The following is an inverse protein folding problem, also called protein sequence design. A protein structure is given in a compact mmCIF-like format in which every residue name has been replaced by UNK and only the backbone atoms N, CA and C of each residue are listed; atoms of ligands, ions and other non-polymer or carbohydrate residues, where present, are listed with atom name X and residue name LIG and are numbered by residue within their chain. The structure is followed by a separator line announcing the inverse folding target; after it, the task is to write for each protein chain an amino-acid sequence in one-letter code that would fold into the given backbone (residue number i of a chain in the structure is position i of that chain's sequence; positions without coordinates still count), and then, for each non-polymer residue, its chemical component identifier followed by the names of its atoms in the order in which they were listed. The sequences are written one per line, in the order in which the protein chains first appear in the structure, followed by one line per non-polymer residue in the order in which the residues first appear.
data_IF_025666733557
#
_entry.id   IF_025666733557
#
_cell.length_a   1.000
_cell.length_b   1.000
_cell.length_c   1.000
_cell.angle_alpha   90.00
_cell.angle_beta   90.00
_cell.angle_gamma   90.00
#
_symmetry.space_group_name_H-M   'P 1'
#
loop_
_entity.id
_entity.type
_entity.pdbx_description
1 polymer ?
#
# COMPACT_ATOMS: atom_id res chain seq x y z
N UNK A 1 7.42 2.28 9.38
CA UNK A 1 7.10 1.28 7.83
C UNK A 1 5.95 0.60 8.55
N UNK A 2 4.66 1.45 8.07
CA UNK A 2 3.54 1.24 8.09
C UNK A 2 2.92 0.14 7.47
N UNK A 3 3.62 -0.72 6.25
CA UNK A 3 3.14 -1.64 5.44
C UNK A 3 3.77 -2.83 5.73
N UNK A 4 4.76 -2.73 6.70
CA UNK A 4 5.58 -4.16 7.27
C UNK A 4 5.14 -4.47 8.67
N UNK A 5 4.44 -3.58 9.11
CA UNK A 5 3.73 -3.29 10.49
C UNK A 5 2.33 -4.16 10.42
N UNK A 6 1.98 -3.74 9.72
CA UNK A 6 0.60 -4.13 8.77
C UNK A 6 0.67 -5.52 8.14
N UNK A 7 1.91 -5.69 7.56
CA UNK A 7 1.94 -7.22 7.28
C UNK A 7 2.53 -7.80 8.38
N UNK A 8 3.50 -7.57 9.14
CA UNK A 8 3.80 -8.37 10.62
C UNK A 8 2.82 -9.04 11.48
N UNK A 9 1.64 -7.56 12.03
CA UNK A 9 0.42 -8.09 12.28
C UNK A 9 -0.54 -9.30 11.87
N UNK A 10 -0.54 -8.65 10.88
CA UNK A 10 -1.20 -9.74 9.99
C UNK A 10 -0.38 -11.43 9.79
N UNK A 11 0.45 -11.49 9.50
CA UNK A 11 1.44 -12.79 10.23
C UNK A 11 1.46 -13.29 11.17
N UNK A 12 1.42 -12.53 12.04
CA UNK A 12 0.98 -12.71 13.96
C UNK A 12 -0.13 -13.19 13.72
N UNK A 13 -1.46 -12.94 13.20
CA UNK A 13 -2.86 -13.26 13.46
C UNK A 13 -3.16 -14.68 12.95
N UNK A 14 -2.23 -14.74 11.81
CA UNK A 14 -3.11 -16.08 10.94
C UNK A 14 -1.77 -17.36 10.78
N UNK A 15 -1.37 -17.37 11.85
CA UNK A 15 -0.59 -18.06 12.59
C UNK A 15 -1.41 -19.38 12.74
N UNK A 16 -0.57 -20.40 11.44
CA UNK A 16 -1.28 -21.83 11.17
C UNK A 16 -2.29 -22.21 10.17
N UNK A 17 -3.12 -20.69 9.44
CA UNK A 17 -3.36 -20.66 8.26
C UNK A 17 -2.68 -20.91 6.77
N UNK A 18 -3.23 -21.41 5.67
CA UNK A 18 -2.72 -21.86 4.14
C UNK A 18 -2.18 -19.95 3.59
N UNK A 19 -1.04 -19.79 3.36
CA UNK A 19 -0.31 -18.31 2.96
C UNK A 19 -0.25 -18.08 1.53
N UNK A 20 -0.82 -18.55 0.15
CA UNK A 20 -0.59 -18.96 -1.03
C UNK A 20 -0.78 -17.66 -1.70
N UNK A 21 -1.37 -16.13 -0.71
CA UNK A 21 -2.11 -15.19 -1.44
C UNK A 21 -1.29 -14.15 -0.69
N UNK A 22 -0.84 -13.44 -1.64
CA UNK A 22 -0.48 -11.92 -1.30
C UNK A 22 -1.24 -10.82 -2.15
N UNK A 23 -1.17 -9.70 -1.90
CA UNK A 23 -1.41 -8.54 -2.92
C UNK A 23 -0.26 -6.83 -2.97
N UNK A 24 -0.69 -6.79 -3.94
CA UNK A 24 -0.06 -5.11 -3.95
C UNK A 24 -0.64 -4.03 -3.06
N UNK A 25 -0.03 -2.90 -3.04
CA UNK A 25 -0.66 -2.03 -2.13
C UNK A 25 -0.37 -0.88 -2.38
N UNK A 26 -0.97 -0.23 -2.52
CA UNK A 26 -0.88 1.77 -3.16
C UNK A 26 -1.39 2.36 -2.27
N UNK A 27 -1.00 4.01 -1.51
CA UNK A 27 -1.62 4.19 -0.66
C UNK A 27 -1.26 6.01 -0.93
N UNK A 28 -1.80 6.56 -1.78
CA UNK A 28 -2.03 8.07 -2.20
C UNK A 28 -2.66 9.16 -0.30
N UNK A 29 -1.64 9.79 0.06
CA UNK A 29 -2.22 10.71 0.86
C UNK A 29 -2.07 11.80 0.49
N UNK A 30 -3.58 12.78 0.59
CA UNK A 30 -2.87 14.30 0.51
C UNK A 30 -2.85 14.95 1.79
N UNK A 31 -1.99 15.93 2.13
CA UNK A 31 -1.14 17.06 3.16
C UNK A 31 -1.35 17.99 2.63
N UNK A 32 -2.25 18.97 2.84
CA UNK A 32 -2.55 20.49 2.22
C UNK A 32 -2.42 20.27 0.99
N UNK A 33 -1.44 21.06 0.13
CA UNK A 33 -1.06 21.00 -1.43
C UNK A 33 0.15 19.95 -1.24
N UNK A 34 0.31 19.04 -0.65
CA UNK A 34 1.34 17.89 -1.12
C UNK A 34 0.62 16.22 -1.44
N UNK A 35 1.11 15.62 -2.26
CA UNK A 35 0.15 14.63 -2.54
C UNK A 35 1.20 13.32 -2.47
N UNK A 36 1.30 12.41 -1.50
CA UNK A 36 2.11 11.85 -0.62
C UNK A 36 1.70 10.22 -1.48
N UNK A 37 2.69 9.09 -1.68
CA UNK A 37 2.58 8.10 -2.48
C UNK A 37 3.34 7.20 -2.13
N UNK A 38 2.68 5.95 -1.08
CA UNK A 38 3.33 4.86 -1.06
C UNK A 38 3.18 3.38 -1.76
N UNK A 39 3.87 2.84 -2.36
CA UNK A 39 3.57 1.73 -3.67
C UNK A 39 4.17 0.65 -3.16
N UNK A 40 4.03 -0.45 -3.17
CA UNK A 40 4.18 -2.15 -2.53
C UNK A 40 3.65 -3.00 -3.67
N UNK A 41 4.80 -3.33 -4.70
CA UNK A 41 4.63 -3.98 -5.96
C UNK A 41 4.17 -3.58 -7.16
N UNK A 42 3.77 -4.24 -8.46
CA UNK A 42 3.46 -3.60 -9.66
C UNK A 42 2.04 -2.61 -9.79
N UNK A 43 1.60 -2.31 -8.73
CA UNK A 43 0.20 -1.50 -8.82
C UNK A 43 1.05 0.08 -9.16
N UNK A 44 0.11 0.74 -9.77
CA UNK A 44 0.51 2.39 -10.12
C UNK A 44 0.00 3.10 -9.96
N UNK A 45 0.13 4.19 -9.31
CA UNK A 45 -0.39 5.68 -9.36
C UNK A 45 -0.41 6.73 -10.73
N UNK A 46 -1.35 7.35 -11.07
CA UNK A 46 -1.38 8.31 -12.08
C UNK A 46 -1.99 9.39 -11.71
N UNK A 47 -1.37 10.42 -11.54
CA UNK A 47 -1.81 11.94 -11.19
C UNK A 47 -1.94 12.79 -12.55
N UNK A 48 -3.31 13.22 -12.45
CA UNK A 48 -3.71 14.51 -14.02
C UNK A 48 -3.59 15.61 -13.44
N UNK A 49 -3.13 16.39 -13.76
CA UNK A 49 -3.02 17.83 -13.18
C UNK A 49 -3.17 19.11 -14.66
N UNK A 50 -3.93 19.66 -14.38
CA UNK A 50 -5.00 20.80 -15.72
C UNK A 50 -5.20 19.97 -16.93
N UNK A 51 -5.12 18.45 -17.02
CA UNK A 51 -5.74 17.66 -18.04
C UNK A 51 -4.85 17.97 -19.68
N UNK A 52 -4.34 16.91 -19.77
CA UNK A 52 -3.34 16.56 -21.01
C UNK A 52 -2.17 17.67 -20.92
#
# INVERSE_FOLDING_TARGET
ETFKETDSNYLNREKGQHRDAGSTATTAVLLGDRLLVANVGDSRVVASRSGA
#
